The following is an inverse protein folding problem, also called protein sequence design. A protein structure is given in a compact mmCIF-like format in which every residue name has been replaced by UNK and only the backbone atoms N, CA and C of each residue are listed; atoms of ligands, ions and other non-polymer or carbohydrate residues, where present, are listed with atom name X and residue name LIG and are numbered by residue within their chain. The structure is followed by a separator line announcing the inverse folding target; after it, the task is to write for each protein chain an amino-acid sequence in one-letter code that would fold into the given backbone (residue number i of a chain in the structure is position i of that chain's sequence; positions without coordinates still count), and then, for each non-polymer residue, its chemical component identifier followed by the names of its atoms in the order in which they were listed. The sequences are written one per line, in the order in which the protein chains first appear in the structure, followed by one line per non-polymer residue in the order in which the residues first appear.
data_IF_452623793345
#
_entry.id   IF_452623793345
#
_cell.length_a   1.000
_cell.length_b   1.000
_cell.length_c   1.000
_cell.angle_alpha   90.00
_cell.angle_beta   90.00
_cell.angle_gamma   90.00
#
_symmetry.space_group_name_H-M   'P 1'
#
loop_
_entity.id
_entity.type
_entity.pdbx_description
1 polymer ?
#
# COMPACT_ATOMS: atom_id res chain seq x y z
N UNK A 1 -2.69 20.49 16.56
CA UNK A 1 -1.07 20.13 15.85
C UNK A 1 -1.52 20.12 14.42
N UNK A 2 -0.14 20.89 14.03
CA UNK A 2 -0.02 20.51 12.42
C UNK A 2 1.63 20.22 11.80
N UNK A 3 1.04 19.19 11.01
CA UNK A 3 2.05 18.19 10.40
C UNK A 3 2.92 19.02 9.16
N UNK A 4 2.09 20.18 9.16
CA UNK A 4 2.60 21.08 7.90
C UNK A 4 3.24 22.00 7.92
N UNK A 5 4.14 22.60 8.89
CA UNK A 5 4.18 23.52 9.55
C UNK A 5 6.03 23.75 9.02
N UNK A 6 6.54 22.73 8.67
CA UNK A 6 8.01 23.07 8.20
C UNK A 6 8.80 21.73 7.40
N UNK A 7 9.67 21.40 7.07
CA UNK A 7 10.37 20.39 6.40
C UNK A 7 10.88 19.51 7.63
N UNK A 8 10.69 19.56 9.08
CA UNK A 8 10.86 18.81 10.18
C UNK A 8 10.08 18.75 10.94
N UNK A 9 8.07 19.00 10.11
CA UNK A 9 6.73 18.08 10.87
C UNK A 9 6.57 17.26 10.04
N UNK A 10 5.59 16.82 10.24
CA UNK A 10 4.82 15.34 9.41
C UNK A 10 4.05 14.81 10.06
N UNK A 11 2.96 14.53 9.60
CA UNK A 11 2.19 13.34 9.88
C UNK A 11 2.03 11.60 9.24
N UNK A 12 1.98 10.95 10.07
CA UNK A 12 1.84 9.64 10.18
C UNK A 12 -0.07 9.07 10.12
N UNK A 13 0.16 7.42 9.80
CA UNK A 13 -0.31 6.42 10.44
C UNK A 13 0.51 4.72 10.57
N UNK A 14 1.26 4.15 11.85
CA UNK A 14 1.82 3.07 12.10
C UNK A 14 0.94 2.18 12.71
N UNK A 15 0.98 0.98 12.26
CA UNK A 15 0.44 -0.13 12.85
C UNK A 15 1.69 -0.57 13.93
N UNK A 16 1.63 -1.28 15.12
CA UNK A 16 2.18 -1.78 15.91
C UNK A 16 2.52 -3.45 15.60
N UNK A 17 1.91 -4.28 14.83
CA UNK A 17 2.16 -5.21 14.14
C UNK A 17 2.87 -5.47 12.45
N UNK A 18 3.39 -5.99 11.95
CA UNK A 18 4.21 -6.05 10.32
C UNK A 18 3.91 -7.26 9.96
N UNK A 19 2.82 -6.86 9.11
CA UNK A 19 2.61 -8.35 8.49
C UNK A 19 3.01 -8.99 7.56
N UNK A 20 4.39 -8.28 6.94
CA UNK A 20 5.14 -8.93 6.38
C UNK A 20 6.30 -9.96 7.47
N UNK A 21 6.51 -9.26 8.68
CA UNK A 21 7.70 -10.00 9.24
C UNK A 21 7.11 -10.94 10.02
N UNK A 22 7.57 -11.92 10.01
CA UNK A 22 7.41 -12.82 10.47
C UNK A 22 8.42 -13.17 12.14
N UNK A 23 8.15 -11.46 12.68
CA UNK A 23 8.80 -11.54 14.13
C UNK A 23 8.35 -11.06 15.51
N UNK A 24 8.33 -11.62 16.65
CA UNK A 24 7.31 -11.39 17.81
C UNK A 24 7.91 -9.71 18.16
N UNK A 25 6.77 -9.28 18.60
CA UNK A 25 7.08 -8.03 19.51
C UNK A 25 6.52 -6.94 18.64
N UNK A 26 6.67 -5.31 18.73
CA UNK A 26 6.25 -4.43 18.49
C UNK A 26 7.06 -4.11 17.29
N UNK A 27 7.08 -3.87 15.87
CA UNK A 27 7.36 -3.72 14.87
C UNK A 27 6.51 -2.89 13.63
N UNK A 28 7.19 -1.73 13.91
CA UNK A 28 6.31 -0.13 13.57
C UNK A 28 6.21 -0.41 12.09
N UNK A 29 5.56 -0.66 11.28
CA UNK A 29 5.02 -0.39 9.98
C UNK A 29 3.74 0.41 9.20
N UNK A 30 3.96 0.67 8.94
CA UNK A 30 2.78 2.32 8.11
C UNK A 30 3.72 2.98 7.14
N UNK A 31 2.63 4.46 6.77
CA UNK A 31 3.37 5.56 6.24
C UNK A 31 3.26 7.08 6.74
N UNK A 32 4.31 7.72 6.64
CA UNK A 32 4.45 8.96 7.19
C UNK A 32 4.50 9.95 6.02
N UNK A 33 4.41 11.09 5.99
CA UNK A 33 4.81 12.35 5.01
C UNK A 33 5.07 13.70 5.87
N UNK A 34 6.16 14.30 5.25
CA UNK A 34 6.47 15.45 5.61
C UNK A 34 6.07 16.42 4.93
N UNK A 35 5.40 17.98 6.10
CA UNK A 35 4.83 18.83 5.25
C UNK A 35 3.51 18.62 4.66
N UNK A 36 2.75 17.74 5.71
CA UNK A 36 1.84 17.39 5.05
C UNK A 36 0.67 17.24 6.36
N UNK A 37 -0.67 17.02 5.87
CA UNK A 37 -1.75 16.96 7.08
C UNK A 37 -1.96 15.04 7.16
N UNK A 38 -2.71 14.91 8.17
CA UNK A 38 -2.64 13.15 8.19
C UNK A 38 -4.16 12.77 7.40
N UNK A 39 -5.01 13.70 6.85
CA UNK A 39 -5.96 13.37 5.97
C UNK A 39 -5.36 13.47 4.66
N UNK A 40 -4.69 13.58 4.22
CA UNK A 40 -3.61 13.47 2.77
C UNK A 40 -3.40 12.30 2.76
N UNK A 41 -2.61 11.65 3.90
CA UNK A 41 -2.41 10.35 3.73
C UNK A 41 -3.45 9.35 3.76
N UNK A 42 -4.40 9.43 4.86
CA UNK A 42 -5.28 8.67 4.83
C UNK A 42 -6.36 8.24 3.05
N UNK A 43 -6.06 9.56 2.92
CA UNK A 43 -6.96 9.94 1.64
C UNK A 43 -6.41 9.00 0.60
N UNK A 44 -5.06 8.99 0.82
CA UNK A 44 -3.98 8.28 -0.34
C UNK A 44 -3.74 9.34 -1.40
N UNK A 45 -3.78 10.65 -1.17
CA UNK A 45 -3.21 11.77 -2.35
C UNK A 45 -1.82 11.91 -2.44
N UNK A 46 -0.98 11.03 -1.67
CA UNK A 46 0.11 11.66 -1.50
C UNK A 46 1.29 10.61 -1.70
N UNK A 47 2.45 10.95 -2.38
CA UNK A 47 3.61 9.62 -2.13
C UNK A 47 3.67 9.62 -0.62
N UNK A 48 3.50 8.25 -0.14
CA UNK A 48 4.17 7.93 1.56
C UNK A 48 5.88 7.98 1.67
N UNK A 49 6.03 7.92 2.80
CA UNK A 49 7.50 7.49 3.01
C UNK A 49 7.47 6.58 3.94
N UNK A 50 8.27 5.52 4.52
CA UNK A 50 8.17 4.36 5.37
C UNK A 50 8.52 4.69 6.94
N UNK A 51 7.85 3.77 7.51
CA UNK A 51 8.36 4.00 9.30
C UNK A 51 9.47 3.74 9.95
N UNK A 52 9.60 2.24 9.38
CA UNK A 52 10.82 1.92 9.82
C UNK A 52 11.94 1.53 8.33
N UNK A 53 13.39 0.95 8.95
CA UNK A 53 14.19 1.14 7.71
C UNK A 53 14.02 -0.56 7.33
N UNK A 54 12.95 -1.43 7.97
CA UNK A 54 13.43 -2.86 7.72
C UNK A 54 11.89 -2.43 6.22
N UNK A 55 11.01 -1.58 6.59
CA UNK A 55 9.95 -1.64 5.72
C UNK A 55 10.64 -0.75 4.60
N UNK A 56 11.62 0.20 4.78
CA UNK A 56 12.04 0.54 3.40
C UNK A 56 12.75 0.07 2.51
N UNK A 57 13.83 -0.61 3.06
CA UNK A 57 14.50 -1.95 2.39
C UNK A 57 13.84 -2.86 1.48
N UNK A 58 12.41 -3.14 1.88
CA UNK A 58 11.47 -4.40 1.29
C UNK A 58 10.77 -3.32 0.23
N UNK A 59 9.91 -2.08 0.56
CA UNK A 59 9.03 -1.67 0.04
C UNK A 59 8.94 -0.39 -0.47
N UNK A 60 10.16 0.23 -0.23
CA UNK A 60 10.40 1.95 -1.03
C UNK A 60 11.92 1.51 -0.88
N UNK A 61 12.47 1.03 -2.00
CA UNK A 61 14.16 0.73 -2.00
C UNK A 61 14.52 2.45 -2.58
N UNK A 62 13.90 2.89 -3.42
CA UNK A 62 13.94 4.07 -3.83
C UNK A 62 13.78 5.25 -2.58
N UNK A 63 13.40 5.22 -1.93
CA UNK A 63 13.83 6.12 -0.57
C UNK A 63 14.88 6.13 -0.13
N UNK A 64 15.37 7.10 0.27
CA UNK A 64 16.21 7.51 0.88
C UNK A 64 16.36 7.33 2.69
N UNK A 65 14.87 7.53 2.75
CA UNK A 65 15.06 7.99 4.46
C UNK A 65 13.41 6.99 4.53
N UNK A 66 13.52 6.84 6.07
CA UNK A 66 12.74 5.93 6.56
C UNK A 66 12.31 6.98 7.98
N UNK A 67 11.15 7.33 8.62
CA UNK A 67 10.88 7.47 9.89
C UNK A 67 12.08 7.77 10.78
N UNK A 68 12.47 6.11 11.31
CA UNK A 68 13.31 5.80 11.96
C UNK A 68 14.85 6.22 12.08
N UNK A 69 14.88 6.56 10.26
CA UNK A 69 16.33 7.38 10.44
C UNK A 69 16.64 8.87 10.22
N UNK A 70 15.43 9.43 9.76
CA UNK A 70 15.58 11.06 9.71
C UNK A 70 15.07 11.26 10.37
N UNK A 71 14.29 10.61 11.61
CA UNK A 71 13.78 11.19 12.55
C UNK A 71 13.51 10.63 14.10
N UNK A 72 14.59 9.84 14.12
CA UNK A 72 14.75 8.84 15.74
C UNK A 72 13.90 8.58 17.05
N UNK A 73 14.33 10.37 17.18
CA UNK A 73 13.93 10.45 18.37
C UNK A 73 12.41 10.58 18.28
N UNK A 74 11.37 10.63 17.01
CA UNK A 74 9.90 10.46 17.59
C UNK A 74 9.59 8.86 16.82
N UNK A 75 10.75 8.79 16.01
CA UNK A 75 10.16 7.08 15.73
C UNK A 75 10.60 6.25 17.14
N UNK A 76 11.44 6.52 17.60
CA UNK A 76 12.20 6.41 19.24
C UNK A 76 10.86 6.14 20.41
N UNK A 77 9.79 7.89 20.36
CA UNK A 77 9.10 7.95 20.88
C UNK A 77 7.55 7.40 20.88
N UNK A 78 7.50 6.82 19.47
CA UNK A 78 6.03 6.13 18.59
C UNK A 78 6.33 4.81 19.55
N UNK A 79 8.00 3.96 19.01
CA UNK A 79 7.61 2.59 19.62
C UNK A 79 7.45 2.36 21.40
N UNK A 80 8.04 3.60 22.11
CA UNK A 80 7.57 3.61 23.66
C UNK A 80 6.06 3.45 23.83
N UNK A 81 5.38 4.40 23.15
CA UNK A 81 3.93 4.79 23.60
C UNK A 81 3.17 3.52 22.77
N UNK A 82 3.72 2.94 21.96
CA UNK A 82 3.11 1.36 21.03
C UNK A 82 3.24 0.20 22.20
N UNK A 83 4.68 0.49 23.07
CA UNK A 83 4.97 -0.68 23.98
C UNK A 83 3.88 -0.03 25.18
N UNK A 84 3.62 0.46 25.62
CA UNK A 84 2.46 1.11 26.83
C UNK A 84 1.46 0.57 26.37
N UNK A 85 1.04 0.85 25.42
CA UNK A 85 -0.39 0.54 24.72
C UNK A 85 -0.74 -1.53 25.25
N UNK A 86 0.18 -1.61 24.43
CA UNK A 86 0.53 -3.39 24.19
C UNK A 86 0.99 -3.48 26.02
N UNK A 87 1.96 -3.28 25.97
CA UNK A 87 2.76 -4.62 27.11
C UNK A 87 2.31 -3.89 28.88
N UNK A 88 1.93 -2.71 28.95
CA UNK A 88 1.46 -1.75 30.24
C UNK A 88 -0.10 -2.19 30.47
N UNK A 89 -0.76 -1.44 29.49
CA UNK A 89 -2.19 -1.32 29.18
C UNK A 89 -3.01 -2.56 28.81
N UNK A 90 -2.10 -3.42 27.78
CA UNK A 90 -2.93 -4.69 27.63
C UNK A 90 -4.03 -4.81 26.36
N UNK A 91 -3.65 -3.61 25.59
CA UNK A 91 -4.16 -3.66 24.15
C UNK A 91 -3.66 -4.95 23.17
N UNK A 92 -4.44 -4.88 22.76
CA UNK A 92 -4.13 -5.53 21.61
C UNK A 92 -2.99 -4.71 20.41
N UNK A 93 -2.66 -5.40 19.34
CA UNK A 93 -2.14 -4.57 18.20
C UNK A 93 -2.55 -3.23 17.60
N UNK A 94 -1.87 -2.11 17.65
CA UNK A 94 -2.29 -0.74 17.60
C UNK A 94 -2.02 -0.21 15.90
N UNK A 95 -3.13 0.41 15.45
CA UNK A 95 -3.23 1.33 14.41
C UNK A 95 -3.22 2.79 15.67
N UNK A 96 -2.04 3.76 14.57
CA UNK A 96 -1.93 4.99 15.24
C UNK A 96 -1.75 5.93 14.68
N UNK A 97 -2.54 6.84 14.31
CA UNK A 97 -2.27 7.75 13.92
C UNK A 97 -1.64 9.33 14.70
N UNK A 98 -0.98 9.69 13.97
CA UNK A 98 0.23 10.79 15.03
C UNK A 98 0.49 11.81 14.27
N UNK A 99 0.98 12.81 14.52
CA UNK A 99 1.18 14.06 13.88
C UNK A 99 2.68 14.57 14.79
N UNK A 100 3.67 14.99 14.38
CA UNK A 100 4.68 15.69 15.14
C UNK A 100 5.04 17.29 14.45
N UNK A 101 5.16 18.42 15.33
CA UNK A 101 5.56 19.63 14.42
C UNK A 101 6.98 19.54 14.20
N UNK A 102 8.07 18.98 14.93
CA UNK A 102 9.37 18.83 15.08
C UNK A 102 10.22 17.61 15.63
N UNK A 103 11.54 17.80 15.76
CA UNK A 103 12.14 16.86 15.42
C UNK A 103 12.61 16.21 17.51
N UNK A 104 11.79 17.07 18.37
CA UNK A 104 11.32 16.92 19.53
C UNK A 104 10.54 15.79 20.12
N UNK A 105 10.90 14.92 20.49
CA UNK A 105 9.67 13.88 20.93
C UNK A 105 8.69 14.77 21.80
N UNK A 106 8.63 15.79 22.10
CA UNK A 106 7.35 16.15 23.15
C UNK A 106 6.18 16.53 22.39
N UNK A 107 7.18 17.19 21.50
CA UNK A 107 6.31 17.61 19.79
C UNK A 107 5.69 16.36 18.78
N UNK A 108 5.40 15.55 19.67
CA UNK A 108 4.72 14.29 19.08
C UNK A 108 3.49 14.16 19.78
N UNK A 109 2.14 13.76 18.76
CA UNK A 109 0.97 13.72 19.58
C UNK A 109 0.18 12.74 18.72
N UNK A 110 -0.39 11.64 19.32
CA UNK A 110 -1.25 10.68 18.99
C UNK A 110 -2.75 11.35 18.82
N UNK A 111 -2.90 11.67 17.53
CA UNK A 111 -4.41 12.10 17.41
C UNK A 111 -5.55 10.61 17.44
N UNK A 112 -5.47 9.57 17.34
CA UNK A 112 -6.33 8.50 17.65
C UNK A 112 -5.29 7.29 17.54
N UNK A 113 -5.86 6.14 18.31
CA UNK A 113 -5.57 4.67 18.27
C UNK A 113 -6.98 3.71 18.22
N UNK A 114 -6.89 2.72 17.32
CA UNK A 114 -7.93 1.60 16.91
C UNK A 114 -7.02 0.65 16.63
N UNK A 115 -7.84 -0.59 17.68
CA UNK A 115 -7.11 -2.08 16.90
C UNK A 115 -6.89 -2.25 15.46
N UNK A 116 -5.65 -2.68 15.54
CA UNK A 116 -4.72 -3.02 14.56
C UNK A 116 -6.14 -4.55 13.65
N UNK A 117 -6.51 -4.28 12.26
CA UNK A 117 -6.82 -5.65 11.97
C UNK A 117 -5.69 -6.50 11.93
N UNK A 118 -6.01 -7.56 11.98
CA UNK A 118 -4.64 -8.83 11.46
C UNK A 118 -4.91 -9.52 10.83
N UNK A 119 -4.76 -9.99 9.68
CA UNK A 119 -5.52 -10.99 8.68
C UNK A 119 -4.74 -12.18 8.73
N UNK A 120 -4.76 -13.26 9.41
CA UNK A 120 -3.72 -14.76 9.24
C UNK A 120 -3.47 -14.98 8.35
N UNK A 121 -2.30 -15.31 8.13
CA UNK A 121 -1.51 -15.59 7.39
C UNK A 121 -2.11 -16.93 6.38
N UNK A 122 -2.51 -16.96 4.90
CA UNK A 122 -3.12 -18.16 4.39
C UNK A 122 -1.58 -19.40 4.66
N UNK A 123 -1.87 -20.72 4.70
CA UNK A 123 -0.91 -21.61 4.48
C UNK A 123 -0.60 -21.56 3.01
N UNK A 124 -1.37 -21.11 2.11
CA UNK A 124 -0.89 -21.53 0.26
C UNK A 124 -0.85 -19.98 -0.19
N UNK A 125 1.01 -19.92 -0.22
CA UNK A 125 1.44 -18.66 -1.27
C UNK A 125 1.12 -18.96 -2.69
N UNK A 126 0.80 -18.20 -3.47
CA UNK A 126 0.98 -17.47 -4.91
C UNK A 126 1.92 -17.38 -5.54
N UNK A 127 2.79 -17.93 -6.69
CA UNK A 127 3.85 -17.57 -7.23
C UNK A 127 3.68 -17.13 -8.69
N UNK A 128 4.65 -16.95 -9.62
CA UNK A 128 4.44 -16.98 -11.01
C UNK A 128 5.53 -18.23 -11.29
N UNK A 129 4.97 -19.94 -11.97
CA UNK A 129 5.85 -20.29 -12.53
C UNK A 129 6.81 -20.14 -13.59
N UNK A 130 6.50 -18.96 -14.50
CA UNK A 130 7.42 -18.78 -14.95
C UNK A 130 8.73 -17.72 -14.16
N UNK A 131 10.31 -18.24 -14.85
CA UNK A 131 11.53 -17.28 -14.31
C UNK A 131 11.24 -15.83 -13.99
N UNK A 132 11.62 -14.74 -13.30
CA UNK A 132 11.49 -13.79 -13.55
C UNK A 132 11.96 -12.60 -14.52
N UNK A 133 13.11 -13.55 -14.77
CA UNK A 133 14.32 -13.11 -16.12
C UNK A 133 13.18 -13.05 -17.30
N UNK A 134 12.31 -13.85 -17.90
CA UNK A 134 11.52 -14.33 -19.29
C UNK A 134 10.48 -13.15 -18.74
N UNK A 135 9.91 -12.48 -17.62
CA UNK A 135 8.76 -11.71 -17.52
C UNK A 135 9.11 -10.38 -17.77
N UNK A 136 8.33 -10.24 -18.41
CA UNK A 136 9.03 -8.39 -18.83
C UNK A 136 8.14 -7.14 -18.09
N UNK A 137 9.40 -7.25 -16.74
CA UNK A 137 8.87 -5.83 -16.05
C UNK A 137 8.01 -4.70 -16.35
N UNK A 138 6.91 -3.86 -15.85
CA UNK A 138 6.78 -2.86 -16.27
C UNK A 138 7.15 -1.59 -15.24
N UNK A 139 7.28 -2.28 -13.95
CA UNK A 139 7.21 -1.11 -13.20
C UNK A 139 7.18 -1.68 -11.23
N UNK A 140 6.98 -1.10 -10.70
CA UNK A 140 7.16 -1.54 -8.94
C UNK A 140 6.46 -0.22 -8.01
N UNK A 141 5.26 -1.42 -7.14
CA UNK A 141 5.18 -0.43 -5.91
C UNK A 141 5.23 -1.30 -4.45
N UNK A 142 4.04 -1.00 -4.02
CA UNK A 142 4.35 -1.34 -2.63
C UNK A 142 3.44 -2.90 -2.83
N UNK A 143 3.43 -4.06 -2.47
CA UNK A 143 2.63 -5.09 -2.51
C UNK A 143 2.01 -5.12 -1.77
N UNK A 144 0.72 -5.69 -1.06
CA UNK A 144 0.19 -5.62 0.11
C UNK A 144 -0.52 -6.88 0.63
N UNK A 145 -0.13 -8.20 -0.16
CA UNK A 145 -0.54 -9.38 -0.54
C UNK A 145 0.67 -10.56 -0.49
N UNK A 146 -0.04 -12.02 -0.20
CA UNK A 146 0.84 -12.93 -0.58
C UNK A 146 0.61 -13.81 -1.66
N UNK A 147 -0.09 -13.03 -3.09
CA UNK A 147 -0.98 -13.64 -3.86
C UNK A 147 -0.58 -13.02 -5.33
N UNK A 148 -0.18 -14.09 -6.16
CA UNK A 148 0.22 -13.38 -7.52
C UNK A 148 -1.69 -13.27 -8.53
N UNK A 149 -1.30 -12.27 -9.47
CA UNK A 149 -2.64 -12.47 -10.13
C UNK A 149 -2.21 -11.93 -11.61
N UNK A 150 -2.79 -12.22 -13.14
CA UNK A 150 -2.90 -12.43 -13.78
C UNK A 150 -4.23 -11.75 -14.45
N UNK A 151 -4.43 -10.44 -15.09
CA UNK A 151 -5.70 -10.03 -15.39
C UNK A 151 -5.39 -9.25 -16.07
N UNK A 152 -7.19 -8.73 -16.87
CA UNK A 152 -7.59 -7.86 -17.53
C UNK A 152 -7.63 -6.38 -16.82
N UNK A 153 -6.80 -5.54 -17.39
CA UNK A 153 -6.66 -4.03 -16.99
C UNK A 153 -8.27 -3.29 -16.93
N UNK A 154 -8.71 -2.58 -16.28
CA UNK A 154 -10.12 -1.95 -15.98
C UNK A 154 -9.56 -0.32 -15.18
N UNK A 155 -10.44 0.34 -15.87
CA UNK A 155 -10.64 1.94 -15.36
C UNK A 155 -11.02 2.50 -14.61
N UNK A 156 -12.41 1.99 -14.97
CA UNK A 156 -13.88 2.10 -14.36
C UNK A 156 -14.87 1.33 -14.22
N UNK A 157 -16.08 1.61 -13.62
CA UNK A 157 -17.28 1.10 -13.80
C UNK A 157 -17.98 0.24 -14.89
N UNK A 158 -17.77 1.19 -15.43
CA UNK A 158 -17.94 0.38 -16.92
C UNK A 158 -17.58 -0.80 -17.68
N UNK A 159 -16.68 -0.60 -17.86
CA UNK A 159 -14.95 -1.62 -18.10
C UNK A 159 -15.44 -2.53 -17.56
N UNK A 160 -15.20 -2.81 -16.15
CA UNK A 160 -15.57 -3.83 -15.24
C UNK A 160 -16.62 -4.43 -15.45
N UNK A 161 -17.61 -4.15 -15.60
CA UNK A 161 -19.20 -4.52 -15.58
C UNK A 161 -19.16 -5.09 -17.46
N UNK A 162 -18.51 -4.76 -18.20
CA UNK A 162 -18.72 -5.67 -19.36
C UNK A 162 -17.82 -6.21 -20.12
N UNK A 163 -16.15 -5.87 -19.18
CA UNK A 163 -15.46 -7.51 -19.65
C UNK A 163 -16.22 -8.65 -18.26
N UNK A 164 -16.93 -8.30 -17.31
CA UNK A 164 -17.08 -9.65 -16.75
C UNK A 164 -18.19 -10.44 -17.39
N UNK A 165 -19.31 -9.49 -18.05
CA UNK A 165 -19.85 -10.07 -19.37
C UNK A 165 -19.19 -10.87 -19.97
N UNK A 166 -18.47 -10.10 -20.84
CA UNK A 166 -17.45 -10.78 -21.81
C UNK A 166 -16.55 -11.96 -21.55
N UNK A 167 -15.88 -11.63 -20.52
CA UNK A 167 -15.18 -12.91 -19.94
C UNK A 167 -14.93 -13.34 -18.24
N UNK A 168 -16.07 -13.88 -18.31
CA UNK A 168 -16.10 -14.46 -16.90
C UNK A 168 -15.39 -15.08 -15.95
N UNK A 169 -14.23 -15.80 -16.93
CA UNK A 169 -13.17 -16.65 -16.21
C UNK A 169 -11.95 -15.58 -16.25
N UNK A 170 -12.10 -14.43 -16.53
CA UNK A 170 -10.80 -13.46 -16.36
C UNK A 170 -10.81 -12.94 -14.89
N UNK A 171 -9.71 -12.04 -14.40
CA UNK A 171 -9.43 -11.67 -13.70
C UNK A 171 -9.47 -10.48 -14.06
N UNK A 172 -9.92 -9.15 -12.92
CA UNK A 172 -9.76 -7.84 -13.37
C UNK A 172 -8.95 -6.86 -12.49
N UNK A 173 -8.10 -6.41 -13.11
CA UNK A 173 -6.67 -5.46 -12.44
C UNK A 173 -7.50 -4.21 -12.84
N UNK A 174 -7.97 -3.60 -11.58
CA UNK A 174 -7.92 -1.70 -11.55
C UNK A 174 -7.13 -0.67 -11.20
N UNK A 175 -7.13 -0.23 -12.12
CA UNK A 175 -5.99 1.17 -12.30
C UNK A 175 -6.47 2.36 -11.77
N UNK A 176 -6.01 2.99 -10.52
CA UNK A 176 -6.32 4.40 -10.52
C UNK A 176 -5.41 5.31 -9.92
N UNK A 177 -5.27 6.58 -10.43
CA UNK A 177 -4.44 6.99 -10.23
C UNK A 177 -4.14 7.39 -8.50
N UNK A 178 -5.50 7.64 -7.99
CA UNK A 178 -5.64 7.59 -6.06
C UNK A 178 -6.77 7.20 -6.18
N UNK A 179 -7.14 6.15 -4.84
CA UNK A 179 -8.29 5.68 -4.55
C UNK A 179 -8.96 7.53 -3.51
N UNK A 180 -10.71 7.01 -4.05
CA UNK A 180 -11.11 8.18 -3.50
C UNK A 180 -12.58 6.97 -3.20
N UNK A 181 -13.03 7.50 -2.20
CA UNK A 181 -14.42 6.51 -1.23
C UNK A 181 -15.37 6.26 -2.73
N UNK A 182 -15.58 6.93 -3.72
CA UNK A 182 -16.75 6.26 -4.94
C UNK A 182 -15.97 5.06 -5.59
N UNK A 183 -14.63 4.55 -5.42
CA UNK A 183 -14.04 3.34 -5.98
C UNK A 183 -14.26 2.44 -5.30
N UNK A 184 -15.11 1.95 -3.62
CA UNK A 184 -15.54 1.46 -3.05
C UNK A 184 -15.99 0.49 -3.79
N UNK A 185 -17.06 0.25 -4.34
CA UNK A 185 -17.91 -0.32 -5.59
C UNK A 185 -17.37 -1.23 -6.39
N UNK A 186 -16.32 -0.26 -6.91
CA UNK A 186 -15.23 -1.04 -8.41
C UNK A 186 -14.31 -1.89 -7.35
N UNK A 187 -13.67 -1.58 -6.50
CA UNK A 187 -12.67 -2.66 -5.56
C UNK A 187 -13.42 -3.86 -5.31
N UNK A 188 -15.06 -4.08 -4.78
CA UNK A 188 -15.47 -4.70 -4.26
C UNK A 188 -15.83 -5.50 -5.56
N UNK A 189 -15.88 -5.64 -7.15
CA UNK A 189 -15.74 -5.87 -8.30
C UNK A 189 -14.32 -6.58 -9.07
N UNK A 190 -13.36 -5.65 -8.75
CA UNK A 190 -11.88 -6.18 -9.02
C UNK A 190 -11.62 -6.73 -8.59
N UNK A 191 -10.64 -7.91 -8.77
CA UNK A 191 -9.58 -8.74 -8.46
C UNK A 191 -8.43 -8.36 -7.53
N UNK A 192 -7.96 -7.24 -8.35
CA UNK A 192 -6.69 -6.52 -8.28
C UNK A 192 -6.41 -5.30 -8.23
N UNK A 193 -5.98 -4.50 -7.32
CA UNK A 193 -5.96 -2.94 -7.40
C UNK A 193 -4.43 -2.29 -7.44
N UNK A 194 -4.60 -1.33 -9.26
CA UNK A 194 -3.08 -1.02 -8.64
C UNK A 194 -3.12 0.94 -8.65
N UNK A 195 -2.21 1.55 -7.75
CA UNK A 195 -2.94 2.86 -7.63
C UNK A 195 -1.26 3.65 -7.92
N UNK A 196 -1.52 4.25 -8.62
CA UNK A 196 0.14 5.33 -8.70
C UNK A 196 0.64 6.29 -6.94
N UNK A 197 -0.30 6.82 -6.48
CA UNK A 197 -0.85 7.16 -5.26
C UNK A 197 -0.86 6.61 -4.04
N UNK A 198 -1.17 6.79 -2.76
CA UNK A 198 -1.67 6.44 -1.55
C UNK A 198 0.03 5.18 -1.13
N UNK A 199 -0.59 4.84 0.36
CA UNK A 199 0.48 4.18 1.24
C UNK A 199 -0.27 2.77 1.88
N UNK A 200 0.65 2.17 2.38
CA UNK A 200 -0.18 0.93 2.88
C UNK A 200 -1.20 1.35 3.97
N UNK A 201 -1.09 2.25 4.19
CA UNK A 201 -2.11 3.11 5.39
C UNK A 201 -3.36 3.82 4.78
N UNK A 202 -3.47 3.81 3.52
CA UNK A 202 -4.83 4.80 2.78
C UNK A 202 -5.95 3.46 3.05
N UNK A 203 -7.13 4.64 3.22
CA UNK A 203 -8.30 3.95 3.48
C UNK A 203 -8.71 2.91 2.82
N UNK A 204 -8.50 2.95 0.86
CA UNK A 204 -8.76 2.17 0.81
C UNK A 204 -7.88 0.97 0.20
N UNK A 205 -6.61 1.19 0.29
CA UNK A 205 -5.74 0.39 0.46
C UNK A 205 -6.20 -1.04 1.43
N UNK A 206 -6.24 -0.56 3.27
CA UNK A 206 -6.76 -1.22 3.97
C UNK A 206 -7.69 -1.83 3.65
N UNK A 207 -9.08 -1.38 2.78
CA UNK A 207 -10.25 -2.10 2.48
C UNK A 207 -10.15 -2.74 1.62
N UNK A 208 -9.28 -2.26 0.64
CA UNK A 208 -8.79 -3.68 -0.18
C UNK A 208 -8.29 -4.97 -0.35
N UNK A 209 -7.23 -4.79 1.13
CA UNK A 209 -6.45 -5.70 1.73
C UNK A 209 -7.65 -6.53 2.57
N UNK A 210 -8.63 -5.67 2.94
CA UNK A 210 -9.20 -6.68 3.97
C UNK A 210 -10.34 -7.83 3.03
N UNK A 211 -10.69 -6.96 1.94
CA UNK A 211 -11.57 -7.60 1.17
C UNK A 211 -10.97 -8.86 0.21
N UNK A 212 -9.33 -9.30 0.55
CA UNK A 212 -8.80 -10.17 -0.15
C UNK A 212 -8.03 -10.07 -1.44
N UNK A 213 -8.04 -8.92 -1.92
CA UNK A 213 -7.36 -8.11 -3.52
C UNK A 213 -5.94 -7.98 -3.26
N UNK A 214 -5.76 -8.54 -4.70
CA UNK A 214 -4.09 -8.16 -4.75
C UNK A 214 -3.81 -6.80 -5.05
N UNK A 215 -3.30 -6.45 -4.25
CA UNK A 215 -3.31 -4.87 -4.60
C UNK A 215 -1.10 -4.27 -4.56
N UNK A 216 -0.91 -3.28 -6.04
CA UNK A 216 0.31 -2.89 -6.08
C UNK A 216 0.12 -1.10 -5.34
N UNK A 217 0.56 -0.62 -4.59
CA UNK A 217 -0.06 0.74 -4.06
C UNK A 217 1.48 1.67 -4.35
N UNK A 218 1.02 3.09 -4.40
CA UNK A 218 2.07 4.11 -4.66
C UNK A 218 3.15 3.66 -5.80
N UNK A 219 2.67 3.17 -6.94
CA UNK A 219 3.61 2.76 -8.12
C UNK A 219 3.90 3.93 -8.36
N UNK A 220 5.40 4.97 -8.25
CA UNK A 220 5.07 5.83 -8.61
C UNK A 220 5.75 6.57 -10.20
N UNK A 221 6.20 5.52 -10.84
CA UNK A 221 6.06 5.44 -12.31
C UNK A 221 4.31 5.20 -13.47
N UNK A 222 3.47 4.83 -12.53
CA UNK A 222 2.06 4.88 -13.51
C UNK A 222 1.91 6.35 -13.25
N UNK A 223 1.78 6.63 -14.59
CA UNK A 223 1.07 7.87 -14.50
C UNK A 223 -1.17 7.60 -15.11
N UNK A 224 -1.70 7.75 -14.61
CA UNK A 224 -3.33 7.63 -15.25
C UNK A 224 -4.02 8.76 -16.02
N UNK A 225 -4.34 8.45 -17.19
CA UNK A 225 -5.43 9.25 -17.76
C UNK A 225 -6.83 9.07 -17.89
N UNK A 226 -7.61 8.90 -16.79
CA UNK A 226 -9.07 8.15 -16.06
C UNK A 226 -9.86 8.94 -17.74
N UNK A 227 -9.59 10.15 -18.28
CA UNK A 227 -10.60 10.43 -19.45
C UNK A 227 -10.32 9.66 -21.02
N UNK A 228 -9.11 9.36 -20.48
CA UNK A 228 -8.65 8.30 -21.58
C UNK A 228 -8.36 6.88 -21.94
N UNK A 229 -9.42 6.67 -20.41
CA UNK A 229 -9.12 5.47 -20.29
C UNK A 229 -7.77 4.53 -20.40
N UNK A 230 -6.58 5.27 -19.99
CA UNK A 230 -5.34 4.58 -20.32
C UNK A 230 -4.36 5.14 -19.05
N UNK A 231 -3.21 3.98 -18.94
CA UNK A 231 -2.27 4.60 -18.39
C UNK A 231 -1.15 4.27 -18.72
N UNK A 232 0.30 4.99 -18.39
CA UNK A 232 1.71 4.68 -19.07
C UNK A 232 2.71 4.31 -17.79
N UNK A 233 3.08 3.30 -17.61
CA UNK A 233 3.97 2.75 -16.55
C UNK A 233 5.67 2.82 -17.55
N UNK A 234 6.69 3.30 -16.95
CA UNK A 234 7.70 2.93 -17.84
C UNK A 234 8.11 3.63 -19.36
N UNK A 235 7.13 4.22 -19.49
CA UNK A 235 6.80 4.54 -21.15
C UNK A 235 6.07 3.48 -21.99
N UNK A 236 4.96 2.58 -21.38
CA UNK A 236 4.59 1.65 -21.92
C UNK A 236 3.25 2.09 -21.54
N UNK A 237 2.10 2.18 -22.66
CA UNK A 237 1.30 2.71 -22.82
C UNK A 237 0.02 1.24 -22.60
N UNK A 238 -0.92 1.26 -21.26
CA UNK A 238 -2.21 0.22 -21.21
C UNK A 238 -3.40 0.84 -20.87
N UNK A 239 -4.23 0.06 -22.23
CA UNK A 239 -5.54 0.68 -21.83
C UNK A 239 -6.83 -0.38 -21.64
N UNK A 240 -7.51 -0.54 -21.41
CA UNK A 240 -8.67 -1.26 -20.99
C UNK A 240 -8.71 -2.83 -21.48
N UNK A 241 -8.62 -4.07 -20.92
CA UNK A 241 -8.89 -5.25 -21.33
C UNK A 241 -7.06 -5.74 -22.10
N UNK A 242 -6.10 -4.67 -21.86
CA UNK A 242 -5.04 -5.80 -21.91
C UNK A 242 -4.60 -5.99 -20.61
N UNK A 243 -3.60 -7.49 -20.95
CA UNK A 243 -3.38 -7.99 -19.70
C UNK A 243 -2.00 -7.82 -19.36
N UNK A 244 -2.34 -7.72 -17.82
CA UNK A 244 -1.20 -7.62 -17.06
C UNK A 244 -1.08 -8.19 -16.17
N UNK A 245 -0.27 -8.86 -15.02
CA UNK A 245 0.19 -9.87 -13.97
C UNK A 245 0.63 -9.23 -12.88
N UNK A 246 0.53 -9.22 -11.72
CA UNK A 246 1.14 -8.32 -10.54
C UNK A 246 1.34 -9.39 -9.17
N UNK A 247 2.53 -9.26 -8.68
CA UNK A 247 3.31 -10.08 -7.51
C UNK A 247 2.45 -8.79 -6.45
N UNK A 248 1.53 -9.54 -5.74
CA UNK A 248 1.02 -8.95 -4.49
C UNK A 248 2.41 -8.50 -3.18
N UNK A 249 3.13 -9.34 -3.43
CA UNK A 249 4.01 -9.77 -1.94
C UNK A 249 5.57 -8.95 -2.90
N UNK A 250 5.98 -9.13 -3.57
CA UNK A 250 7.35 -7.97 -3.52
C UNK A 250 7.04 -6.35 -4.56
N UNK A 251 5.45 -6.58 -5.07
CA UNK A 251 5.09 -5.08 -5.39
C UNK A 251 4.87 -5.18 -6.83
N UNK A 252 5.88 -6.10 -7.82
CA UNK A 252 6.07 -5.94 -8.94
C UNK A 252 4.70 -6.13 -9.94
N UNK A 253 4.81 -5.42 -10.96
CA UNK A 253 4.14 -5.47 -12.69
C UNK A 253 4.82 -5.73 -13.57
N UNK A 254 3.69 -6.38 -14.30
CA UNK A 254 4.71 -7.63 -15.73
C UNK A 254 3.31 -7.27 -16.59
N UNK A 255 3.76 -6.94 -17.79
CA UNK A 255 3.49 -7.17 -18.77
C UNK A 255 3.08 -8.20 -19.21
N UNK A 256 2.07 -8.94 -19.94
CA UNK A 256 1.38 -10.25 -20.06
C UNK A 256 0.69 -11.11 -19.23
N UNK A 257 0.33 -12.29 -19.56
CA UNK A 257 -0.21 -13.23 -18.65
C UNK A 257 0.75 -14.32 -18.65
N UNK A 258 0.99 -14.53 -16.85
CA UNK A 258 2.00 -15.12 -16.96
C UNK A 258 1.15 -16.48 -15.97
N UNK A 259 1.43 -17.66 -15.60
CA UNK A 259 0.61 -18.95 -14.83
C UNK A 259 1.24 -18.39 -13.59
N UNK A 260 0.29 -18.90 -12.88
CA UNK A 260 0.63 -18.59 -11.36
C UNK A 260 0.05 -20.36 -10.36
N UNK A 261 1.35 -20.63 -9.55
CA UNK A 261 1.31 -22.00 -8.59
C UNK A 261 0.66 -21.51 -6.96
N UNK A 262 0.58 -22.40 -6.51
CA UNK A 262 -0.08 -22.16 -4.92
C UNK A 262 0.69 -23.44 -4.22
N UNK A 263 1.55 -22.96 -3.23
CA UNK A 263 2.19 -24.81 -2.19
C UNK A 263 0.94 -24.73 -1.43
#
# INVERSE_FOLDING_TARGET
VMGNRSNKSGSGVVFTHNPKLNKPGINLYGDFTLCSQGEDIVAGLVHTLPISESQRQEDYPESSISLQTAFPKIYNRLKELASKLIYELGFNNQEIEFTFESENPEDLYILQTREQIITPKKDKVQFFSTPLEEMKLLGRGIGTGDKCLSGMVCFDMQDLLRFRLEYPEEKFILIRPDTVPDDIAKIFLCDGLITSRGGVTSHSSVTATKLGKTCILNCKDLIVNDNLKQCTINGVVLKPGDIISIDGKAGNIFLGKYPIQST
#
